data_IF_821573212395
#
_entry.id   IF_821573212395
#
_cell.length_a   1.000
_cell.length_b   1.000
_cell.length_c   1.000
_cell.angle_alpha   90.00
_cell.angle_beta   90.00
_cell.angle_gamma   90.00
#
_symmetry.space_group_name_H-M   'P 1'
#
loop_
_entity.id
_entity.type
_entity.pdbx_description
1 polymer ?
#
# COMPACT_ATOMS: atom_id res chain seq x y z
N UNK A 1 -30.14 40.91 -47.13
CA UNK A 1 -29.57 39.99 -48.19
C UNK A 1 -28.77 39.42 -48.07
N UNK A 2 -27.49 40.22 -47.57
CA UNK A 2 -25.79 39.24 -47.10
C UNK A 2 -25.60 37.80 -47.05
N UNK A 3 -26.93 37.90 -45.55
CA UNK A 3 -26.17 36.56 -44.71
C UNK A 3 -26.57 35.36 -45.32
N UNK A 4 -27.80 35.34 -46.47
CA UNK A 4 -28.29 34.44 -47.36
C UNK A 4 -27.58 33.63 -48.27
N UNK A 5 -26.52 34.86 -48.47
CA UNK A 5 -25.55 34.42 -49.86
C UNK A 5 -24.65 33.42 -49.27
N UNK A 6 -24.61 34.16 -47.62
CA UNK A 6 -23.08 33.38 -46.94
C UNK A 6 -23.40 32.18 -46.42
N UNK A 7 -24.92 31.82 -46.22
CA UNK A 7 -25.32 30.90 -45.57
C UNK A 7 -25.23 29.54 -46.98
N UNK A 8 -25.34 30.36 -48.12
CA UNK A 8 -25.81 29.76 -49.10
C UNK A 8 -24.86 29.01 -49.95
N UNK A 9 -23.22 29.84 -50.07
CA UNK A 9 -22.05 29.55 -50.11
C UNK A 9 -21.72 28.36 -49.01
N UNK A 10 -21.64 28.64 -48.03
CA UNK A 10 -21.08 27.83 -47.14
C UNK A 10 -22.30 26.61 -46.86
N UNK A 11 -22.99 26.21 -47.41
CA UNK A 11 -23.77 25.00 -47.43
C UNK A 11 -23.49 24.07 -48.73
N UNK A 12 -23.38 24.95 -49.74
CA UNK A 12 -22.29 24.70 -50.52
C UNK A 12 -21.09 24.05 -50.74
N UNK A 13 -20.65 24.40 -49.93
CA UNK A 13 -19.18 24.34 -49.38
C UNK A 13 -19.35 22.90 -48.65
N UNK A 14 -19.77 22.74 -47.87
CA UNK A 14 -20.12 21.44 -47.12
C UNK A 14 -20.65 20.39 -47.77
N UNK A 15 -21.52 20.73 -49.05
CA UNK A 15 -21.78 19.88 -49.90
C UNK A 15 -20.76 19.08 -50.61
N UNK A 16 -20.00 19.99 -51.24
CA UNK A 16 -19.02 19.56 -52.13
C UNK A 16 -17.77 18.70 -51.04
N UNK A 17 -17.80 18.83 -49.82
CA UNK A 17 -16.88 18.48 -49.18
C UNK A 17 -17.16 16.70 -48.82
N UNK A 18 -18.67 16.83 -48.64
CA UNK A 18 -19.19 15.46 -48.08
C UNK A 18 -19.24 14.41 -49.44
N UNK A 19 -19.22 14.90 -50.56
CA UNK A 19 -19.38 14.41 -52.12
C UNK A 19 -18.12 13.56 -52.35
N UNK A 20 -16.70 14.74 -51.83
CA UNK A 20 -15.64 14.13 -51.82
C UNK A 20 -15.23 13.05 -51.38
N UNK A 21 -15.71 13.51 -49.70
CA UNK A 21 -15.41 12.23 -48.56
C UNK A 21 -16.03 10.76 -49.08
N UNK A 22 -16.87 10.67 -50.11
CA UNK A 22 -17.73 9.74 -49.98
C UNK A 22 -17.23 8.94 -51.08
N UNK A 23 -16.25 9.49 -52.27
CA UNK A 23 -15.31 8.66 -53.24
C UNK A 23 -13.98 8.57 -52.68
N UNK A 24 -13.92 8.64 -51.61
CA UNK A 24 -12.65 7.36 -50.66
C UNK A 24 -13.52 6.29 -49.96
N UNK A 25 -12.33 5.31 -50.11
CA UNK A 25 -12.86 3.51 -50.10
C UNK A 25 -12.65 3.87 -48.67
N UNK A 26 -13.41 3.51 -47.71
CA UNK A 26 -13.32 3.19 -46.44
C UNK A 26 -11.98 2.14 -46.27
N UNK A 27 -11.06 2.03 -45.67
CA UNK A 27 -10.20 0.75 -45.15
C UNK A 27 -10.14 0.32 -45.05
N UNK A 28 -10.22 -0.85 -44.96
CA UNK A 28 -10.90 -2.39 -44.18
C UNK A 28 -10.50 -2.29 -42.99
N UNK A 29 -10.73 -1.83 -41.70
CA UNK A 29 -10.48 -1.91 -40.47
C UNK A 29 -10.46 -3.71 -39.73
N UNK A 30 -9.73 -4.22 -39.01
CA UNK A 30 -9.37 -5.12 -38.74
C UNK A 30 -10.56 -5.52 -37.77
N UNK A 31 -11.69 -6.46 -37.79
CA UNK A 31 -12.68 -6.63 -36.90
C UNK A 31 -11.98 -7.59 -36.03
N UNK A 32 -11.91 -6.88 -35.05
CA UNK A 32 -11.16 -7.76 -33.15
C UNK A 32 -12.63 -8.58 -33.11
N UNK A 33 -12.24 -9.82 -33.34
CA UNK A 33 -13.39 -10.75 -32.72
C UNK A 33 -13.71 -10.56 -31.05
N UNK A 34 -14.44 -10.43 -30.75
CA UNK A 34 -15.11 -10.67 -29.33
C UNK A 34 -15.20 -12.09 -28.70
N UNK A 35 -13.80 -12.14 -28.36
CA UNK A 35 -14.24 -13.38 -27.45
C UNK A 35 -14.92 -13.67 -26.27
N UNK A 36 -15.95 -14.47 -26.52
CA UNK A 36 -17.22 -14.52 -26.02
C UNK A 36 -17.24 -15.50 -24.51
N UNK A 37 -15.44 -16.29 -25.11
CA UNK A 37 -15.38 -17.01 -23.95
C UNK A 37 -14.42 -16.30 -22.78
N UNK A 38 -14.74 -15.68 -21.79
CA UNK A 38 -14.10 -15.63 -20.63
C UNK A 38 -13.49 -16.96 -19.98
N UNK A 39 -12.21 -17.13 -20.17
CA UNK A 39 -11.28 -18.21 -19.63
C UNK A 39 -11.17 -18.26 -17.98
N UNK A 40 -12.61 -18.77 -17.62
CA UNK A 40 -12.82 -19.13 -15.91
C UNK A 40 -11.61 -19.60 -15.47
N UNK A 41 -10.84 -19.64 -15.75
CA UNK A 41 -9.41 -20.19 -15.05
C UNK A 41 -8.73 -19.39 -14.14
N UNK A 42 -8.07 -18.11 -14.80
CA UNK A 42 -7.73 -17.42 -14.39
C UNK A 42 -8.65 -16.47 -12.85
N UNK A 43 -9.49 -16.17 -13.11
CA UNK A 43 -10.09 -15.74 -12.18
C UNK A 43 -10.07 -16.98 -11.12
N UNK A 44 -10.71 -18.25 -11.35
CA UNK A 44 -10.49 -19.51 -10.28
C UNK A 44 -8.82 -19.65 -9.85
N UNK A 45 -8.08 -19.56 -10.46
CA UNK A 45 -6.78 -19.60 -9.90
C UNK A 45 -6.26 -18.28 -8.81
N UNK A 46 -7.19 -17.52 -9.20
CA UNK A 46 -6.86 -16.50 -8.21
C UNK A 46 -7.46 -16.04 -6.79
N UNK A 47 -8.71 -16.81 -6.98
CA UNK A 47 -9.41 -17.18 -5.95
C UNK A 47 -9.02 -18.52 -5.03
N UNK A 48 -8.32 -19.46 -5.45
CA UNK A 48 -7.69 -20.69 -4.85
C UNK A 48 -6.44 -20.34 -4.43
N UNK A 49 -5.70 -19.48 -5.18
CA UNK A 49 -4.52 -19.04 -4.17
C UNK A 49 -4.72 -17.77 -2.87
N UNK A 50 -5.52 -17.04 -2.95
CA UNK A 50 -6.25 -16.33 -2.29
C UNK A 50 -6.97 -17.15 -0.81
N UNK A 51 -7.70 -17.79 -1.34
CA UNK A 51 -7.91 -19.11 0.24
C UNK A 51 -6.98 -19.67 0.64
N UNK A 52 -6.39 -20.12 -0.23
CA UNK A 52 -4.97 -21.18 0.72
C UNK A 52 -4.19 -20.12 1.75
N UNK A 53 -4.03 -19.05 0.61
CA UNK A 53 -3.36 -17.88 1.61
C UNK A 53 -3.37 -17.57 2.96
N UNK A 54 -4.91 -17.42 3.23
CA UNK A 54 -6.14 -17.16 4.19
C UNK A 54 -6.10 -17.97 4.82
N UNK A 55 -5.90 -19.53 4.69
CA UNK A 55 -6.31 -20.82 5.23
C UNK A 55 -4.74 -21.10 6.32
N UNK A 56 -3.85 -20.61 5.25
CA UNK A 56 -2.52 -21.25 5.77
C UNK A 56 -2.08 -19.96 6.74
N UNK A 57 -2.22 -18.98 6.40
CA UNK A 57 -1.79 -17.79 7.01
C UNK A 57 -2.46 -16.73 7.83
N UNK A 58 -3.80 -16.87 7.97
CA UNK A 58 -4.74 -16.25 8.84
C UNK A 58 -5.06 -16.74 9.87
N UNK A 59 -4.64 -17.24 10.50
CA UNK A 59 -4.32 -17.85 12.14
C UNK A 59 -3.70 -16.20 12.27
N UNK A 60 -4.53 -15.45 13.00
CA UNK A 60 -4.22 -14.25 13.73
C UNK A 60 -3.01 -15.14 15.28
N UNK A 61 -2.37 -14.13 15.12
CA UNK A 61 -1.18 -14.32 16.22
C UNK A 61 -1.94 -14.60 17.58
N UNK A 62 -2.22 -15.30 18.73
CA UNK A 62 -2.85 -15.05 19.19
C UNK A 62 -2.33 -13.61 20.47
N UNK A 63 -3.49 -12.73 20.83
CA UNK A 63 -1.87 -11.40 21.39
C UNK A 63 -1.66 -12.35 22.43
N UNK A 64 -0.36 -11.95 23.02
CA UNK A 64 0.72 -12.69 23.37
C UNK A 64 0.22 -12.16 24.67
N UNK A 65 -0.02 -12.99 26.09
CA UNK A 65 -0.65 -13.28 26.89
C UNK A 65 -0.01 -11.47 27.80
N UNK A 66 -0.57 -11.16 28.67
CA UNK A 66 -0.26 -9.89 28.87
C UNK A 66 1.13 -9.84 29.71
N UNK A 67 2.04 -9.44 29.41
CA UNK A 67 3.13 -9.45 30.12
C UNK A 67 2.68 -8.94 31.50
N UNK A 68 3.43 -9.55 32.81
CA UNK A 68 2.93 -9.35 33.83
C UNK A 68 3.50 -7.48 34.71
N UNK A 69 2.53 -6.89 34.49
CA UNK A 69 2.91 -4.92 34.31
C UNK A 69 4.39 -5.43 35.51
N UNK A 70 4.12 -6.26 36.55
CA UNK A 70 4.56 -5.70 38.29
C UNK A 70 6.37 -7.31 37.71
N UNK A 71 6.52 -7.30 36.67
CA UNK A 71 7.83 -8.25 36.88
C UNK A 71 9.41 -6.93 36.46
N UNK A 72 9.50 -6.72 37.18
CA UNK A 72 10.61 -5.97 36.72
C UNK A 72 12.17 -6.90 37.18
N UNK A 73 12.78 -6.83 36.07
CA UNK A 73 14.05 -7.16 36.01
C UNK A 73 15.31 -6.29 36.09
N UNK A 74 15.88 -6.14 37.23
CA UNK A 74 16.94 -5.18 37.61
C UNK A 74 18.67 -5.88 36.84
N UNK A 75 19.14 -5.18 36.05
CA UNK A 75 20.48 -5.73 35.92
C UNK A 75 21.49 -4.47 36.48
N UNK A 76 22.44 -5.13 37.54
CA UNK A 76 23.13 -4.27 37.84
C UNK A 76 24.61 -5.06 37.89
N UNK A 77 25.81 -3.86 37.36
CA UNK A 77 26.96 -4.46 37.21
C UNK A 77 28.04 -3.40 38.23
N UNK A 78 28.63 -4.61 39.05
CA UNK A 78 28.86 -4.63 40.12
C UNK A 78 30.32 -4.95 40.55
N UNK A 79 31.39 -4.03 41.44
CA UNK A 79 32.70 -4.51 41.25
C UNK A 79 32.94 -5.52 42.47
N UNK A 80 33.65 -6.85 41.99
CA UNK A 80 33.50 -8.17 42.89
C UNK A 80 34.86 -8.01 43.90
N UNK A 81 35.33 -8.71 45.13
CA UNK A 81 35.88 -8.99 45.81
C UNK A 81 37.65 -9.02 45.09
N UNK A 82 37.59 -9.81 43.67
CA UNK A 82 38.67 -9.70 43.25
C UNK A 82 38.88 -8.61 42.18
N UNK A 83 38.39 -7.39 42.10
CA UNK A 83 38.18 -6.44 40.89
C UNK A 83 37.90 -7.29 39.60
N UNK A 84 37.03 -8.00 39.78
CA UNK A 84 36.34 -8.42 38.28
C UNK A 84 34.80 -7.68 38.73
N UNK A 85 34.67 -7.26 37.28
CA UNK A 85 33.30 -6.93 36.93
C UNK A 85 32.33 -8.52 36.87
N UNK A 86 30.84 -7.98 37.96
CA UNK A 86 30.09 -9.36 37.84
C UNK A 86 28.48 -8.48 37.84
N UNK A 87 28.07 -9.35 36.87
CA UNK A 87 26.31 -8.89 36.83
C UNK A 87 25.31 -9.56 37.63
N UNK A 88 24.71 -8.42 38.91
CA UNK A 88 23.86 -9.16 39.35
C UNK A 88 22.88 -8.63 39.09
N UNK A 89 21.73 -10.43 39.04
CA UNK A 89 20.50 -9.52 38.06
C UNK A 89 19.23 -9.76 39.48
N UNK A 90 18.44 -9.34 39.85
CA UNK A 90 17.28 -9.02 40.78
C UNK A 90 15.95 -8.81 40.34
N UNK A 91 14.84 -9.57 41.00
CA UNK A 91 13.56 -9.70 39.93
C UNK A 91 12.26 -8.70 40.92
N UNK A 92 12.24 -8.01 41.35
CA UNK A 92 11.23 -7.28 41.80
C UNK A 92 10.38 -6.61 41.36
N UNK A 93 8.79 -6.40 42.45
CA UNK A 93 7.39 -5.97 41.64
C UNK A 93 7.95 -4.22 41.75
N UNK A 94 8.79 -3.82 42.43
CA UNK A 94 8.65 -2.11 42.98
C UNK A 94 9.82 -1.64 42.03
N UNK A 95 9.68 -0.37 41.00
CA UNK A 95 10.56 0.07 41.27
C UNK A 95 10.59 1.94 40.89
N UNK A 96 10.89 2.50 41.95
CA UNK A 96 10.94 3.83 42.45
C UNK A 96 11.46 4.21 40.91
N UNK A 97 10.64 5.43 40.32
CA UNK A 97 10.77 6.06 39.10
C UNK A 97 12.41 6.22 38.97
N UNK A 98 13.10 6.13 37.89
CA UNK A 98 14.52 5.89 37.67
C UNK A 98 14.23 7.37 36.79
N UNK A 99 15.03 7.92 37.21
CA UNK A 99 15.35 9.75 36.89
C UNK A 99 17.11 9.28 36.53
N UNK A 100 17.34 9.71 35.19
CA UNK A 100 18.20 9.57 34.22
C UNK A 100 19.40 10.46 34.80
N UNK A 101 20.55 10.26 35.50
CA UNK A 101 21.66 11.52 35.81
C UNK A 101 21.85 12.51 34.40
N UNK A 102 21.53 12.14 33.01
CA UNK A 102 21.92 12.86 32.21
C UNK A 102 20.86 13.99 32.00
N UNK A 103 19.65 13.94 32.79
CA UNK A 103 18.97 15.44 32.40
C UNK A 103 19.35 16.45 33.07
N UNK A 104 20.89 16.49 33.95
CA UNK A 104 21.43 17.95 34.13
C UNK A 104 22.53 18.35 33.38
N UNK A 105 22.86 17.77 32.09
CA UNK A 105 23.85 18.07 30.98
C UNK A 105 23.15 18.56 30.22
N UNK A 106 21.79 18.53 30.04
CA UNK A 106 20.98 19.19 28.87
C UNK A 106 20.01 20.36 29.09
N UNK A 107 20.43 21.33 30.44
CA UNK A 107 20.29 22.46 30.69
C UNK A 107 20.94 23.42 30.68
N UNK A 108 22.03 23.61 30.65
CA UNK A 108 23.31 24.70 30.25
C UNK A 108 22.99 25.27 28.59
N UNK A 109 22.52 26.33 28.59
CA UNK A 109 22.37 27.25 27.38
C UNK A 109 22.88 28.48 28.49
#
# INVERSE_FOLDING_TARGET
MKRHEEDQEIQAFFQAMIEKDLEIQEPDFPEFKKSKSINWWIPMGIAASMVTGFFLFGEKETPAPPTPIDEVVIITLEQGPDQEMQFSIEHTNEMDMWESPTASLLTEY
#
